data_IF_022800066989
#
_entry.id   IF_022800066989
#
_cell.length_a   1.000
_cell.length_b   1.000
_cell.length_c   1.000
_cell.angle_alpha   90.00
_cell.angle_beta   90.00
_cell.angle_gamma   90.00
#
_symmetry.space_group_name_H-M   'P 1'
#
loop_
_entity.id
_entity.type
_entity.pdbx_description
1 polymer ?
#
# COMPACT_ATOMS: atom_id res chain seq x y z
N UNK A 1 -5.54 65.38 -69.15
CA UNK A 1 -6.87 64.62 -69.62
C UNK A 1 -6.61 63.13 -68.83
N UNK A 2 -7.40 62.48 -67.79
CA UNK A 2 -7.87 63.16 -66.45
C UNK A 2 -8.39 62.13 -65.91
N UNK A 3 -8.27 62.26 -64.27
CA UNK A 3 -8.48 61.24 -62.97
C UNK A 3 -10.06 60.44 -63.95
N UNK A 4 -9.18 59.59 -63.23
CA UNK A 4 -10.69 58.58 -61.66
C UNK A 4 -9.55 57.66 -60.80
N UNK A 5 -9.39 58.38 -59.59
CA UNK A 5 -8.34 56.80 -58.54
C UNK A 5 -9.60 56.06 -58.09
N UNK A 6 -10.79 56.47 -57.52
CA UNK A 6 -12.13 56.01 -57.11
C UNK A 6 -13.40 56.69 -57.24
N UNK A 7 -14.09 55.65 -58.16
CA UNK A 7 -15.61 56.41 -58.66
C UNK A 7 -16.48 55.62 -58.29
N UNK A 8 -17.77 55.31 -57.63
CA UNK A 8 -18.92 55.05 -57.80
C UNK A 8 -20.27 55.91 -58.78
N UNK A 9 -20.63 54.63 -59.40
CA UNK A 9 -21.56 55.33 -60.83
C UNK A 9 -22.76 53.90 -60.77
N UNK A 10 -24.04 54.71 -60.73
CA UNK A 10 -25.39 53.90 -61.05
C UNK A 10 -25.30 53.81 -62.63
N UNK A 11 -25.52 52.82 -63.05
CA UNK A 11 -26.33 52.34 -64.76
C UNK A 11 -27.56 53.03 -64.60
N UNK A 12 -28.11 54.46 -65.11
CA UNK A 12 -29.53 55.03 -65.37
C UNK A 12 -30.47 54.01 -66.07
N UNK A 13 -29.71 53.19 -66.74
CA UNK A 13 -30.75 52.40 -67.72
C UNK A 13 -30.54 50.44 -67.48
N UNK A 14 -29.74 50.48 -66.64
CA UNK A 14 -30.01 49.33 -66.10
C UNK A 14 -30.06 48.60 -64.82
N UNK A 15 -30.02 48.23 -63.99
CA UNK A 15 -30.48 47.64 -62.33
C UNK A 15 -29.13 47.48 -62.08
N UNK A 16 -27.67 48.39 -62.09
CA UNK A 16 -26.50 47.69 -62.09
C UNK A 16 -25.55 49.25 -61.83
N UNK A 17 -24.57 48.52 -60.26
CA UNK A 17 -23.96 49.69 -60.31
C UNK A 17 -22.06 49.37 -60.22
N UNK A 18 -21.61 50.30 -60.79
CA UNK A 18 -20.63 50.40 -61.43
C UNK A 18 -19.41 51.32 -60.13
N UNK A 19 -18.44 50.19 -60.14
CA UNK A 19 -17.29 51.07 -59.25
C UNK A 19 -15.86 50.90 -60.53
N UNK A 20 -15.54 52.07 -60.85
CA UNK A 20 -14.10 52.37 -61.77
C UNK A 20 -13.21 52.95 -60.29
N UNK A 21 -12.18 52.25 -60.59
CA UNK A 21 -10.83 52.51 -59.87
C UNK A 21 -9.43 52.37 -60.47
N UNK A 22 -8.98 53.12 -60.32
CA UNK A 22 -7.06 52.99 -60.23
C UNK A 22 -6.56 51.61 -60.24
N UNK A 23 -5.75 50.69 -59.88
CA UNK A 23 -4.88 49.80 -59.47
C UNK A 23 -4.21 50.08 -59.41
N UNK A 24 -3.29 50.12 -57.58
CA UNK A 24 -2.17 50.54 -57.45
C UNK A 24 -1.37 49.67 -57.61
N UNK A 25 -1.24 48.91 -58.44
CA UNK A 25 -0.49 47.40 -59.07
C UNK A 25 0.17 47.98 -60.03
N UNK A 26 -0.81 48.43 -60.63
CA UNK A 26 -0.11 48.48 -62.47
C UNK A 26 -0.54 49.94 -63.17
N UNK A 27 -1.38 50.73 -62.27
CA UNK A 27 -1.73 52.00 -62.62
C UNK A 27 -2.89 52.09 -63.80
N UNK A 28 -3.44 50.87 -64.42
CA UNK A 28 -4.49 51.03 -64.95
C UNK A 28 -5.95 51.00 -64.65
N UNK A 29 -7.04 51.61 -65.33
CA UNK A 29 -8.49 51.95 -64.87
C UNK A 29 -9.03 50.39 -65.09
N UNK A 30 -9.78 50.47 -63.86
CA UNK A 30 -10.45 48.89 -63.83
C UNK A 30 -12.14 49.50 -63.88
N UNK A 31 -13.15 48.42 -64.03
CA UNK A 31 -14.59 48.30 -63.41
C UNK A 31 -15.46 47.35 -63.42
N UNK A 32 -15.45 47.04 -62.33
CA UNK A 32 -16.25 46.56 -61.70
C UNK A 32 -18.00 46.56 -61.77
N UNK A 33 -19.16 45.72 -61.99
CA UNK A 33 -19.99 45.93 -61.97
C UNK A 33 -21.17 44.99 -61.06
N UNK A 34 -22.00 45.40 -60.39
CA UNK A 34 -22.71 44.68 -59.20
C UNK A 34 -24.18 44.99 -59.57
N UNK A 35 -24.69 43.62 -60.04
CA UNK A 35 -26.10 43.77 -60.77
C UNK A 35 -27.58 43.90 -59.49
N UNK A 36 -28.28 44.61 -59.01
CA UNK A 36 -29.13 44.40 -58.15
C UNK A 36 -30.55 44.12 -58.18
N UNK A 37 -31.54 43.57 -57.86
CA UNK A 37 -33.12 43.43 -57.93
C UNK A 37 -33.53 44.09 -56.91
N UNK A 38 -34.34 45.13 -56.81
CA UNK A 38 -34.90 45.79 -55.76
C UNK A 38 -36.59 46.06 -56.51
N UNK A 39 -37.85 44.90 -55.85
CA UNK A 39 -38.97 44.69 -56.24
C UNK A 39 -40.10 44.92 -55.47
N UNK A 40 -39.91 46.04 -55.05
CA UNK A 40 -40.83 46.95 -53.43
C UNK A 40 -41.18 48.39 -54.02
N UNK A 41 -40.36 48.80 -55.44
CA UNK A 41 -40.93 50.29 -55.80
C UNK A 41 -40.44 51.27 -54.74
N UNK A 42 -39.50 51.21 -53.88
CA UNK A 42 -39.41 51.73 -52.55
C UNK A 42 -37.58 51.99 -52.98
N UNK A 43 -37.38 53.60 -52.16
CA UNK A 43 -35.75 54.22 -52.12
C UNK A 43 -35.39 53.51 -51.13
N UNK A 44 -33.98 53.07 -51.84
CA UNK A 44 -33.02 52.55 -50.60
C UNK A 44 -31.78 53.03 -50.46
N UNK A 45 -30.98 53.05 -49.57
CA UNK A 45 -29.80 53.10 -49.17
C UNK A 45 -28.96 52.63 -49.72
N UNK A 46 -27.78 52.98 -50.55
CA UNK A 46 -26.65 52.07 -51.17
C UNK A 46 -25.65 53.18 -50.00
N UNK A 47 -25.06 51.63 -49.68
CA UNK A 47 -23.36 51.99 -49.29
C UNK A 47 -22.89 50.79 -50.28
N UNK A 48 -21.21 51.53 -50.58
CA UNK A 48 -20.26 50.83 -50.67
C UNK A 48 -19.05 51.27 -50.44
N UNK A 49 -18.42 50.13 -49.45
CA UNK A 49 -17.18 49.73 -48.45
C UNK A 49 -16.34 49.27 -49.09
N UNK A 50 -15.10 50.28 -49.49
CA UNK A 50 -13.76 49.36 -50.10
C UNK A 50 -12.93 49.19 -48.74
N UNK A 51 -12.13 47.82 -48.64
CA UNK A 51 -11.59 47.64 -46.95
C UNK A 51 -10.12 46.73 -47.76
N UNK A 52 -9.30 47.75 -48.63
CA UNK A 52 -8.09 47.17 -48.53
C UNK A 52 -8.18 46.57 -50.59
N UNK A 53 -8.25 45.37 -50.53
CA UNK A 53 -9.05 44.93 -52.04
C UNK A 53 -10.18 44.45 -52.12
N UNK A 54 -10.95 44.61 -50.73
CA UNK A 54 -12.17 43.66 -50.32
C UNK A 54 -13.29 44.96 -50.61
N UNK A 55 -14.14 44.90 -51.40
CA UNK A 55 -15.28 45.96 -51.56
C UNK A 55 -16.54 45.02 -51.47
N UNK A 56 -17.33 45.79 -50.85
CA UNK A 56 -18.68 45.37 -49.76
C UNK A 56 -19.99 46.05 -50.19
N UNK A 57 -21.08 45.72 -51.30
CA UNK A 57 -22.58 46.40 -51.12
C UNK A 57 -23.36 46.45 -50.27
N UNK A 58 -24.21 47.31 -49.40
CA UNK A 58 -24.98 47.28 -48.75
C UNK A 58 -26.08 48.10 -49.01
N UNK A 59 -27.22 48.01 -48.81
CA UNK A 59 -28.86 48.31 -49.39
C UNK A 59 -29.49 48.35 -47.83
N UNK A 60 -29.55 50.07 -47.58
CA UNK A 60 -30.47 49.56 -46.12
C UNK A 60 -29.48 49.20 -44.93
N UNK A 61 -28.38 49.32 -44.89
CA UNK A 61 -27.26 48.92 -44.12
C UNK A 61 -27.46 46.81 -44.37
N UNK A 62 -27.67 46.60 -45.30
CA UNK A 62 -26.98 44.68 -45.14
C UNK A 62 -26.60 44.61 -46.43
N UNK A 63 -25.68 43.65 -46.57
CA UNK A 63 -24.72 43.29 -47.48
C UNK A 63 -25.44 42.82 -48.21
N UNK A 64 -25.37 42.86 -49.56
CA UNK A 64 -26.06 42.33 -50.81
C UNK A 64 -24.77 41.78 -51.68
N UNK A 65 -23.34 42.07 -51.96
CA UNK A 65 -22.09 41.58 -52.13
C UNK A 65 -21.31 41.93 -51.41
N UNK A 66 -20.00 40.84 -51.83
CA UNK A 66 -18.89 41.17 -51.38
C UNK A 66 -17.71 40.46 -51.89
N UNK A 67 -16.95 40.97 -52.72
CA UNK A 67 -15.71 40.36 -53.36
C UNK A 67 -14.56 40.96 -53.36
N UNK A 68 -13.47 40.63 -53.88
CA UNK A 68 -12.03 41.20 -54.03
C UNK A 68 -12.05 41.63 -55.06
N UNK A 69 -11.31 43.16 -55.47
CA UNK A 69 -10.78 43.68 -56.43
C UNK A 69 -9.17 42.98 -56.94
N UNK A 70 -9.20 42.61 -58.34
CA UNK A 70 -7.71 42.05 -58.92
C UNK A 70 -7.57 43.26 -60.45
N UNK A 71 -6.47 43.48 -61.04
CA UNK A 71 -5.13 42.89 -60.08
C UNK A 71 -5.03 44.44 -58.80
N UNK A 72 -4.93 44.10 -57.43
CA UNK A 72 -4.44 44.41 -56.41
C UNK A 72 -5.62 45.48 -55.61
N UNK A 73 -4.60 46.53 -54.82
CA UNK A 73 -5.75 47.46 -53.73
C UNK A 73 -6.09 48.95 -54.66
N UNK A 74 -7.16 49.76 -54.90
CA UNK A 74 -7.67 50.75 -55.14
C UNK A 74 -6.80 51.83 -54.70
N UNK A 75 -6.68 52.94 -55.65
CA UNK A 75 -6.08 54.16 -55.42
C UNK A 75 -7.32 54.62 -54.55
N UNK A 76 -6.69 54.99 -53.42
CA UNK A 76 -7.83 55.34 -52.48
C UNK A 76 -8.44 57.39 -52.29
N UNK A 77 -7.40 57.80 -53.19
CA UNK A 77 -7.68 59.23 -53.56
C UNK A 77 -9.04 59.22 -54.19
N UNK A 78 -10.20 59.79 -53.28
CA UNK A 78 -11.44 59.70 -54.05
C UNK A 78 -11.50 61.05 -54.87
N UNK A 79 -12.02 61.12 -56.04
CA UNK A 79 -12.11 62.38 -56.59
C UNK A 79 -13.17 63.50 -56.36
N UNK A 80 -13.64 62.56 -56.24
CA UNK A 80 -15.64 63.02 -56.12
C UNK A 80 -16.03 62.34 -54.87
N UNK A 81 -16.23 62.96 -53.95
CA UNK A 81 -17.24 62.45 -53.10
C UNK A 81 -18.98 62.57 -53.09
N UNK A 82 -18.93 61.12 -53.32
CA UNK A 82 -20.76 61.27 -53.85
C UNK A 82 -21.14 59.51 -53.48
N UNK A 83 -22.64 59.50 -53.06
CA UNK A 83 -23.56 58.59 -52.17
C UNK A 83 -24.37 58.85 -52.93
N UNK A 84 -25.13 57.30 -53.95
CA UNK A 84 -25.88 56.73 -54.64
C UNK A 84 -27.28 56.09 -54.16
N UNK A 85 -28.42 56.75 -54.26
CA UNK A 85 -29.88 56.24 -54.54
C UNK A 85 -30.18 55.34 -55.38
N UNK A 86 -30.68 54.19 -55.02
CA UNK A 86 -31.09 53.22 -56.20
C UNK A 86 -32.35 53.40 -56.19
N UNK A 87 -33.44 53.45 -57.50
CA UNK A 87 -34.52 53.12 -57.22
C UNK A 87 -34.94 52.24 -58.75
N UNK A 88 -36.02 51.92 -58.67
CA UNK A 88 -37.01 50.72 -59.70
C UNK A 88 -37.05 51.34 -60.84
N UNK A 89 -36.98 50.94 -61.95
CA UNK A 89 -37.17 51.30 -63.27
C UNK A 89 -38.90 50.37 -63.68
N UNK A 90 -39.85 51.59 -64.06
CA UNK A 90 -40.73 51.06 -64.41
C UNK A 90 -41.42 51.70 -66.12
N UNK A 91 -42.26 50.61 -66.70
CA UNK A 91 -42.27 50.41 -68.19
C UNK A 91 -42.81 51.86 -68.94
N UNK A 92 -42.90 52.88 -68.61
CA UNK A 92 -43.20 54.07 -68.84
C UNK A 92 -42.61 55.35 -68.32
N UNK A 93 -42.39 55.28 -67.29
CA UNK A 93 -41.73 57.52 -66.56
C UNK A 93 -40.48 56.87 -66.98
N UNK A 94 -39.66 58.27 -67.28
CA UNK A 94 -38.26 58.25 -67.29
C UNK A 94 -38.18 58.70 -65.90
N UNK A 95 -37.15 58.37 -65.10
CA UNK A 95 -36.17 58.84 -63.85
C UNK A 95 -36.96 60.12 -62.76
N UNK A 96 -37.00 60.18 -61.67
CA UNK A 96 -38.08 60.94 -61.05
C UNK A 96 -36.86 61.38 -60.17
N UNK A 97 -36.30 62.29 -60.26
CA UNK A 97 -35.17 62.69 -59.07
C UNK A 97 -33.85 63.76 -59.61
N UNK A 98 -33.52 64.63 -59.72
CA UNK A 98 -31.85 64.63 -59.61
C UNK A 98 -31.14 64.31 -58.35
N UNK A 99 -30.02 64.42 -58.40
CA UNK A 99 -28.75 64.53 -57.30
C UNK A 99 -28.81 65.90 -57.17
N UNK A 100 -28.48 65.73 -55.46
CA UNK A 100 -28.09 66.58 -54.33
C UNK A 100 -27.76 65.99 -53.57
N UNK A 101 -26.07 66.46 -53.00
CA UNK A 101 -24.89 66.17 -51.91
C UNK A 101 -25.26 65.35 -51.38
N UNK A 102 -23.75 64.70 -51.35
CA UNK A 102 -23.23 63.35 -50.47
C UNK A 102 -21.88 63.65 -50.14
N UNK A 103 -21.61 63.52 -48.63
CA UNK A 103 -20.18 62.98 -47.89
C UNK A 103 -19.82 61.91 -47.87
N UNK A 104 -18.38 61.65 -47.85
CA UNK A 104 -17.44 60.92 -47.57
C UNK A 104 -17.10 60.84 -45.97
N UNK A 105 -17.54 59.83 -45.27
CA UNK A 105 -16.84 59.93 -43.89
C UNK A 105 -15.37 59.28 -44.04
N UNK A 106 -14.58 59.68 -44.28
CA UNK A 106 -12.83 59.30 -43.25
C UNK A 106 -13.24 59.58 -42.00
N UNK A 107 -13.00 58.21 -41.36
CA UNK A 107 -12.70 58.48 -39.87
C UNK A 107 -12.33 57.26 -39.19
N UNK A 108 -11.04 57.37 -38.78
CA UNK A 108 -11.09 55.90 -37.69
C UNK A 108 -11.53 56.62 -36.58
N UNK A 109 -12.88 56.24 -36.29
CA UNK A 109 -13.77 56.38 -35.05
C UNK A 109 -14.08 58.12 -34.86
N UNK A 110 -15.45 58.53 -35.08
CA UNK A 110 -15.58 60.16 -34.33
C UNK A 110 -16.94 60.36 -34.83
N UNK A 111 -17.98 61.18 -33.59
CA UNK A 111 -18.99 61.73 -33.34
C UNK A 111 -19.08 62.90 -34.37
N UNK A 112 -20.81 63.47 -34.40
CA UNK A 112 -20.95 64.87 -34.94
C UNK A 112 -21.82 65.26 -34.10
N UNK A 113 -21.71 66.59 -33.84
CA UNK A 113 -22.40 67.48 -32.81
C UNK A 113 -23.31 68.31 -33.78
N UNK A 114 -24.96 68.68 -32.97
CA UNK A 114 -25.40 69.88 -32.79
C UNK A 114 -26.67 70.10 -33.51
N UNK A 115 -27.69 70.07 -33.39
CA UNK A 115 -28.83 70.72 -33.96
C UNK A 115 -29.40 71.90 -33.46
N UNK A 116 -29.75 72.95 -34.31
CA UNK A 116 -30.16 74.58 -33.81
C UNK A 116 -30.90 74.70 -33.30
N UNK A 117 -32.28 74.10 -33.25
CA UNK A 117 -33.66 74.53 -32.47
C UNK A 117 -34.44 73.25 -32.16
N UNK A 118 -34.73 73.55 -31.05
CA UNK A 118 -35.99 72.23 -29.98
C UNK A 118 -37.18 72.53 -30.89
N UNK A 119 -37.63 71.85 -31.72
CA UNK A 119 -38.77 70.98 -32.10
C UNK A 119 -39.21 69.88 -32.14
N UNK A 120 -39.79 69.27 -30.84
CA UNK A 120 -39.71 68.01 -29.93
C UNK A 120 -40.77 67.10 -30.80
N UNK A 121 -40.91 67.07 -32.01
CA UNK A 121 -41.86 66.38 -33.02
C UNK A 121 -40.89 65.49 -33.72
N UNK A 122 -39.58 65.40 -33.87
CA UNK A 122 -38.69 64.34 -34.14
C UNK A 122 -38.38 63.11 -33.29
N UNK A 123 -38.28 61.83 -33.93
CA UNK A 123 -38.27 60.70 -33.32
C UNK A 123 -36.86 60.55 -32.32
N UNK A 124 -35.56 61.59 -33.03
CA UNK A 124 -33.84 61.66 -33.04
C UNK A 124 -34.12 62.21 -31.51
N UNK A 125 -34.87 63.18 -31.74
CA UNK A 125 -34.65 63.94 -30.17
C UNK A 125 -34.97 63.29 -28.63
N UNK A 126 -36.05 62.17 -28.69
CA UNK A 126 -36.31 61.28 -27.79
C UNK A 126 -35.00 59.95 -27.23
N UNK A 127 -34.52 60.00 -28.43
CA UNK A 127 -33.33 59.22 -28.58
C UNK A 127 -32.24 60.01 -27.91
N UNK A 128 -32.43 61.22 -28.40
CA UNK A 128 -31.29 61.85 -28.01
C UNK A 128 -31.32 62.06 -26.59
N UNK A 129 -32.47 62.50 -25.90
CA UNK A 129 -32.61 62.30 -24.32
C UNK A 129 -32.29 61.33 -23.85
N UNK A 130 -32.88 59.93 -24.39
CA UNK A 130 -32.07 58.88 -23.40
C UNK A 130 -30.91 58.45 -23.59
N UNK A 131 -30.32 59.16 -24.86
CA UNK A 131 -28.82 58.67 -24.92
C UNK A 131 -28.18 60.12 -24.34
N UNK A 132 -28.62 61.32 -23.49
CA UNK A 132 -27.91 62.08 -22.53
C UNK A 132 -28.33 61.66 -21.32
N UNK A 133 -29.15 61.20 -21.17
CA UNK A 133 -29.44 60.41 -19.70
C UNK A 133 -28.59 58.97 -19.72
N UNK A 134 -28.80 58.37 -20.72
CA UNK A 134 -28.02 56.94 -20.58
C UNK A 134 -26.58 57.35 -19.97
N UNK A 135 -25.86 58.21 -21.15
CA UNK A 135 -24.19 58.83 -20.70
C UNK A 135 -24.31 59.20 -19.68
N UNK A 136 -24.93 60.43 -18.81
CA UNK A 136 -24.88 61.18 -17.76
C UNK A 136 -25.44 60.40 -16.43
N UNK A 137 -26.03 58.96 -16.96
CA UNK A 137 -25.90 57.49 -15.66
C UNK A 137 -24.46 56.94 -15.89
N UNK A 138 -24.08 56.83 -17.74
CA UNK A 138 -22.67 55.69 -17.39
C UNK A 138 -21.98 57.09 -16.75
N UNK A 139 -21.87 58.17 -16.99
CA UNK A 139 -20.87 59.03 -15.86
C UNK A 139 -20.73 59.10 -14.62
N UNK A 140 -22.17 59.07 -14.31
CA UNK A 140 -22.56 58.76 -12.61
C UNK A 140 -21.78 57.85 -11.96
N UNK A 141 -22.39 56.82 -13.02
CA UNK A 141 -21.75 55.18 -12.71
C UNK A 141 -20.16 55.11 -13.07
N UNK A 142 -19.92 55.89 -13.77
CA UNK A 142 -18.46 55.86 -13.95
C UNK A 142 -17.10 56.42 -12.77
N UNK A 143 -18.49 57.65 -12.27
CA UNK A 143 -17.88 58.50 -11.36
C UNK A 143 -17.89 57.67 -9.95
N UNK A 144 -19.25 57.00 -9.77
CA UNK A 144 -19.53 56.01 -8.28
C UNK A 144 -18.47 54.83 -8.14
N UNK A 145 -18.13 54.45 -9.90
CA UNK A 145 -17.55 53.11 -9.97
C UNK A 145 -15.99 53.61 -9.45
N UNK A 146 -15.36 54.79 -10.20
CA UNK A 146 -13.97 55.18 -9.91
C UNK A 146 -13.97 55.91 -8.52
N UNK A 147 -15.10 55.83 -7.78
CA UNK A 147 -15.06 56.58 -6.00
C UNK A 147 -15.00 54.74 -5.86
N UNK A 148 -16.04 53.89 -5.59
CA UNK A 148 -15.85 52.37 -5.33
C UNK A 148 -14.61 51.80 -5.80
N UNK A 149 -13.85 52.22 -6.84
CA UNK A 149 -12.21 51.57 -7.25
C UNK A 149 -11.73 52.32 -6.07
N UNK A 150 -11.69 53.98 -6.18
CA UNK A 150 -10.55 54.51 -5.55
C UNK A 150 -11.21 53.91 -3.87
N UNK A 151 -11.86 53.90 -2.80
CA UNK A 151 -11.92 52.94 -1.73
C UNK A 151 -12.03 51.63 -1.97
N UNK A 152 -11.90 50.85 -3.12
CA UNK A 152 -11.44 49.18 -3.49
C UNK A 152 -9.41 49.44 -3.24
N UNK A 153 -9.45 50.58 -3.94
CA UNK A 153 -7.41 50.60 -3.88
C UNK A 153 -7.04 51.16 -2.50
N UNK A 154 -7.94 51.95 -1.83
CA UNK A 154 -7.83 52.47 -0.59
C UNK A 154 -8.24 51.02 0.42
N UNK A 155 -9.04 50.23 0.43
CA UNK A 155 -8.46 49.17 1.16
C UNK A 155 -7.73 47.99 0.85
N UNK A 156 -7.01 47.81 -1.05
CA UNK A 156 -6.35 46.93 -1.03
C UNK A 156 -4.52 47.80 -0.35
N UNK A 157 -4.92 49.16 -0.32
CA UNK A 157 -3.75 49.57 0.04
C UNK A 157 -4.02 49.28 1.90
N UNK A 158 -5.01 49.49 2.27
CA UNK A 158 -5.22 48.70 3.78
C UNK A 158 -4.78 47.74 3.70
N UNK A 159 -4.91 46.44 2.73
CA UNK A 159 -4.56 45.31 2.78
C UNK A 159 -3.23 44.73 2.28
N UNK A 160 -2.64 45.67 1.75
CA UNK A 160 -1.00 45.56 1.19
C UNK A 160 -0.58 46.18 2.41
N UNK A 161 -0.61 47.35 3.51
CA UNK A 161 -0.53 47.49 4.71
C UNK A 161 -0.89 46.20 5.77
N UNK A 162 -2.30 45.43 5.62
CA UNK A 162 -2.56 44.65 5.84
C UNK A 162 -1.93 43.32 5.89
N UNK A 163 -0.61 43.16 4.50
CA UNK A 163 -0.15 42.11 4.39
C UNK A 163 1.10 41.39 5.59
N UNK A 164 -0.03 42.03 7.04
CA UNK A 164 0.56 41.69 8.17
C UNK A 164 0.28 39.69 8.30
N UNK A 165 0.47 39.30 7.00
CA UNK A 165 0.62 37.99 7.50
C UNK A 165 2.24 37.85 7.15
N UNK A 166 2.69 38.34 8.33
CA UNK A 166 4.31 38.30 9.12
C UNK A 166 4.68 37.49 7.99
N UNK A 167 5.66 37.34 7.09
CA UNK A 167 6.42 36.48 6.57
C UNK A 167 7.88 35.92 8.10
N UNK A 168 8.17 34.69 8.27
CA UNK A 168 8.96 34.48 8.64
C UNK A 168 9.91 34.31 8.45
N UNK A 169 11.15 34.79 8.77
CA UNK A 169 12.75 35.08 8.34
C UNK A 169 13.00 34.22 9.35
N UNK A 170 14.03 33.03 8.68
CA UNK A 170 15.05 32.17 9.10
C UNK A 170 15.86 31.54 8.60
N UNK A 171 17.45 31.66 8.94
CA UNK A 171 18.18 31.69 8.29
C UNK A 171 18.55 31.76 6.32
N UNK A 172 18.33 33.21 6.41
CA UNK A 172 18.38 33.53 5.27
C UNK A 172 17.31 33.76 3.91
N UNK A 173 16.74 32.30 4.51
CA UNK A 173 14.92 32.39 3.75
C UNK A 173 13.86 32.89 4.08
N UNK A 174 13.22 33.24 3.75
CA UNK A 174 11.81 34.07 3.80
C UNK A 174 10.61 33.09 3.72
N UNK A 175 9.91 32.64 4.91
CA UNK A 175 9.07 31.35 4.74
C UNK A 175 7.51 32.43 5.11
N UNK A 176 6.77 32.06 3.93
CA UNK A 176 5.38 32.45 4.34
C UNK A 176 4.57 32.16 5.22
N UNK A 177 3.39 33.34 6.05
CA UNK A 177 2.68 32.84 6.92
C UNK A 177 1.84 31.46 6.51
N UNK A 178 1.51 30.43 7.14
CA UNK A 178 1.23 29.02 7.04
C UNK A 178 1.45 28.10 6.70
N UNK A 179 3.10 28.40 6.28
CA UNK A 179 3.73 27.59 5.62
C UNK A 179 4.30 26.86 6.34
N UNK A 180 4.51 25.91 5.85
CA UNK A 180 5.35 24.62 7.19
C UNK A 180 6.81 23.76 6.54
N UNK A 181 7.96 23.87 7.01
CA UNK A 181 9.05 23.71 6.47
C UNK A 181 9.97 22.46 7.43
N UNK A 182 11.36 21.40 7.45
CA UNK A 182 11.48 21.11 7.85
C UNK A 182 13.26 21.31 8.13
N UNK A 183 13.29 21.41 9.30
CA UNK A 183 15.14 22.13 9.29
C UNK A 183 15.65 21.10 10.18
N UNK A 184 16.49 20.16 9.78
CA UNK A 184 17.12 19.50 10.55
C UNK A 184 15.77 18.05 11.04
N UNK A 185 15.82 18.02 12.63
CA UNK A 185 14.88 17.26 13.45
C UNK A 185 13.51 18.08 13.75
N UNK A 186 13.28 18.95 13.39
CA UNK A 186 12.35 20.37 13.90
C UNK A 186 11.57 20.16 12.69
N UNK A 187 10.13 20.38 12.45
CA UNK A 187 9.34 20.65 12.08
C UNK A 187 8.89 22.49 11.98
N UNK A 188 9.04 23.56 11.58
CA UNK A 188 8.90 24.85 12.22
C UNK A 188 7.78 24.95 11.16
N UNK A 189 6.83 26.15 11.95
CA UNK A 189 5.49 26.48 10.56
C UNK A 189 5.47 28.22 11.49
N UNK A 190 5.52 28.75 10.08
CA UNK A 190 4.88 30.27 10.57
C UNK A 190 3.67 30.72 10.63
N UNK A 191 3.38 31.54 11.60
CA UNK A 191 2.01 31.92 11.80
C UNK A 191 2.02 33.06 12.76
N UNK A 192 1.84 33.85 11.97
CA UNK A 192 1.46 35.74 12.40
C UNK A 192 3.10 36.28 12.34
N UNK A 193 3.86 35.80 11.80
CA UNK A 193 5.71 36.02 11.51
C UNK A 193 6.50 35.40 13.13
N UNK A 194 6.00 34.88 13.73
CA UNK A 194 6.40 34.00 14.63
C UNK A 194 6.44 32.50 13.97
N UNK A 195 7.47 31.63 14.09
CA UNK A 195 8.11 30.60 14.04
C UNK A 195 7.78 30.10 15.22
N UNK A 196 6.94 28.70 15.18
CA UNK A 196 6.92 28.03 16.08
C UNK A 196 7.81 26.31 15.57
N UNK A 197 8.54 26.25 16.15
CA UNK A 197 9.30 24.43 15.58
C UNK A 197 8.52 23.35 16.69
N UNK A 198 8.42 22.32 16.30
CA UNK A 198 7.73 21.29 17.39
C UNK A 198 8.91 19.84 16.15
N UNK A 199 9.29 19.08 17.02
CA UNK A 199 10.13 18.19 16.95
C UNK A 199 9.63 17.46 15.73
N UNK A 200 9.92 16.60 15.07
CA UNK A 200 9.88 15.82 14.02
C UNK A 200 8.72 14.46 14.66
N UNK A 201 7.51 14.34 14.90
CA UNK A 201 6.43 13.28 15.37
C UNK A 201 6.83 11.74 15.00
N UNK A 202 7.76 11.10 15.56
CA UNK A 202 7.90 9.71 15.28
C UNK A 202 6.88 8.32 15.56
N UNK A 203 7.15 7.50 14.96
CA UNK A 203 5.65 6.68 14.95
C UNK A 203 6.99 5.49 15.86
N UNK A 204 5.76 4.75 17.19
CA UNK A 204 6.86 4.20 17.38
C UNK A 204 7.31 2.96 17.15
N UNK A 205 8.71 2.45 17.30
CA UNK A 205 9.25 1.41 17.28
C UNK A 205 9.53 0.09 17.42
N UNK A 206 8.94 -1.07 16.33
CA UNK A 206 8.77 -2.75 17.26
C UNK A 206 10.15 -3.51 17.86
N UNK A 207 11.33 -2.29 17.91
CA UNK A 207 12.17 -3.13 18.59
C UNK A 207 13.13 -2.77 19.58
N UNK A 208 13.82 -3.54 20.00
CA UNK A 208 14.11 -3.37 21.59
C UNK A 208 15.28 -2.35 21.39
N UNK A 209 16.25 -2.13 20.66
CA UNK A 209 17.32 -0.99 20.42
C UNK A 209 17.26 -0.29 19.36
N UNK A 210 16.21 0.70 19.26
CA UNK A 210 16.04 1.44 17.97
C UNK A 210 17.73 2.33 17.89
N UNK A 211 18.32 2.56 16.44
CA UNK A 211 18.83 3.66 16.52
C UNK A 211 19.14 4.79 15.72
N UNK A 212 19.54 6.01 15.73
CA UNK A 212 19.71 6.73 15.22
C UNK A 212 20.32 6.85 13.81
N UNK A 213 19.75 6.97 12.60
CA UNK A 213 20.63 7.00 11.36
C UNK A 213 21.37 8.29 11.20
N UNK A 214 22.33 8.59 10.40
CA UNK A 214 23.01 10.33 10.26
C UNK A 214 22.11 10.62 9.09
N UNK A 215 21.48 11.89 9.32
CA UNK A 215 20.24 12.59 8.68
C UNK A 215 19.12 12.25 8.80
N UNK A 216 18.84 10.99 9.82
CA UNK A 216 17.55 11.05 10.38
C UNK A 216 17.08 10.84 11.59
N UNK A 217 15.92 11.58 11.53
CA UNK A 217 15.20 12.17 12.77
C UNK A 217 14.62 11.22 13.94
N UNK A 218 14.03 10.36 13.38
CA UNK A 218 13.49 9.14 13.94
C UNK A 218 14.48 7.83 13.70
N UNK A 219 14.02 7.56 15.04
CA UNK A 219 14.92 6.51 15.34
C UNK A 219 14.13 4.96 14.29
N UNK A 220 14.83 3.94 13.66
CA UNK A 220 14.84 2.86 12.84
C UNK A 220 15.65 1.91 13.50
N UNK A 221 14.57 0.54 13.45
CA UNK A 221 15.19 -0.78 13.47
C UNK A 221 15.93 -1.01 12.63
N UNK A 222 17.24 -1.47 12.69
CA UNK A 222 18.02 -2.43 12.26
C UNK A 222 17.48 -3.74 11.74
N UNK A 223 18.36 -4.22 11.03
CA UNK A 223 18.01 -6.21 11.09
C UNK A 223 17.76 -7.09 11.97
N UNK A 224 17.07 -7.79 12.12
CA UNK A 224 17.16 -8.92 13.11
C UNK A 224 18.15 -9.68 12.40
N UNK A 225 18.80 -10.34 13.55
CA UNK A 225 19.96 -11.69 13.03
C UNK A 225 19.05 -12.83 13.43
N UNK A 226 19.21 -14.00 12.79
CA UNK A 226 18.63 -15.37 12.94
C UNK A 226 19.67 -16.11 13.27
N UNK A 227 19.49 -16.40 14.81
CA UNK A 227 20.41 -17.38 15.13
C UNK A 227 20.03 -18.30 16.01
N UNK A 228 20.34 -19.84 15.96
CA UNK A 228 19.75 -21.34 16.59
C UNK A 228 18.42 -21.03 16.82
N UNK A 229 17.76 -20.69 15.61
CA UNK A 229 16.43 -20.89 15.59
C UNK A 229 16.28 -19.85 16.61
N UNK A 230 16.18 -19.04 17.16
CA UNK A 230 15.69 -17.62 17.71
C UNK A 230 16.23 -16.28 16.70
N UNK A 231 15.23 -15.80 16.96
CA UNK A 231 15.36 -14.01 16.41
C UNK A 231 15.53 -13.15 17.62
N UNK A 232 17.02 -12.74 16.85
CA UNK A 232 17.61 -11.16 18.09
C UNK A 232 17.56 -10.04 17.50
N UNK A 233 17.23 -8.78 18.06
CA UNK A 233 17.01 -7.80 17.50
C UNK A 233 18.63 -7.21 17.74
N UNK A 234 18.85 -6.19 17.27
CA UNK A 234 20.00 -5.68 16.92
C UNK A 234 20.71 -5.01 18.20
N UNK A 235 21.67 -5.42 18.55
CA UNK A 235 22.23 -4.87 19.37
C UNK A 235 22.06 -6.22 21.00
N UNK A 236 21.59 -7.02 20.38
CA UNK A 236 21.26 -7.88 21.51
C UNK A 236 22.50 -8.95 21.44
N UNK A 237 22.61 -9.17 22.88
CA UNK A 237 24.26 -10.10 22.96
C UNK A 237 23.67 -11.45 23.33
N UNK A 238 24.21 -12.54 22.83
CA UNK A 238 23.79 -14.34 23.39
C UNK A 238 24.87 -14.74 23.62
N UNK A 239 24.84 -14.75 24.74
CA UNK A 239 26.48 -16.18 25.19
C UNK A 239 26.17 -17.77 24.52
N UNK A 240 26.21 -18.09 23.32
CA UNK A 240 26.22 -19.52 22.84
C UNK A 240 26.91 -20.03 23.75
N UNK A 241 28.59 -20.12 23.67
CA UNK A 241 29.52 -20.81 24.81
C UNK A 241 29.47 -19.92 25.94
N UNK A 242 29.99 -20.52 26.81
CA UNK A 242 30.93 -19.78 28.21
C UNK A 242 32.12 -18.90 27.80
N UNK A 243 32.70 -19.06 26.67
CA UNK A 243 33.49 -17.83 26.43
C UNK A 243 32.80 -17.11 25.12
N UNK A 244 31.89 -17.14 24.19
CA UNK A 244 31.31 -16.89 23.54
C UNK A 244 30.05 -16.01 23.14
N UNK A 245 30.90 -14.74 23.29
CA UNK A 245 29.46 -13.63 22.76
C UNK A 245 28.93 -13.37 22.07
N UNK A 246 27.94 -14.18 20.95
CA UNK A 246 27.65 -13.12 19.56
C UNK A 246 26.59 -12.03 19.82
N UNK A 247 26.97 -10.99 19.11
CA UNK A 247 26.13 -9.46 18.92
C UNK A 247 25.34 -9.37 17.34
N UNK A 248 24.39 -9.57 17.77
CA UNK A 248 23.46 -9.05 16.60
C UNK A 248 23.68 -7.53 15.84
N UNK A 249 24.39 -7.61 15.04
CA UNK A 249 24.54 -6.10 14.01
C UNK A 249 24.10 -5.93 12.97
N UNK A 250 23.06 -5.40 12.45
CA UNK A 250 22.43 -5.27 11.63
C UNK A 250 21.98 -6.73 10.26
N UNK A 251 21.75 -7.18 11.20
CA UNK A 251 21.30 -8.97 10.89
C UNK A 251 22.21 -9.99 10.62
N UNK A 252 23.76 -9.74 11.03
CA UNK A 252 24.65 -10.27 11.27
C UNK A 252 24.86 -10.93 11.92
N UNK A 253 25.81 -11.71 12.86
CA UNK A 253 25.87 -12.03 13.94
C UNK A 253 27.65 -11.96 13.92
N UNK A 254 27.85 -11.13 14.80
CA UNK A 254 29.35 -10.55 15.16
C UNK A 254 29.69 -11.41 16.45
N UNK A 255 30.42 -12.50 16.14
CA UNK A 255 30.73 -13.71 17.64
C UNK A 255 32.53 -13.05 17.98
N UNK A 256 32.05 -12.82 18.84
CA UNK A 256 33.76 -12.63 19.90
C UNK A 256 34.04 -14.25 20.83
N UNK A 257 35.31 -14.04 20.70
CA UNK A 257 35.37 -15.19 21.43
C UNK A 257 36.59 -14.59 22.60
N UNK A 258 36.05 -14.91 23.83
CA UNK A 258 37.27 -14.66 24.92
C UNK A 258 38.14 -15.21 25.12
N UNK A 259 39.38 -14.75 25.41
CA UNK A 259 40.94 -15.45 25.22
C UNK A 259 40.73 -16.33 27.14
N UNK A 260 41.30 -17.43 27.04
CA UNK A 260 41.19 -18.49 28.27
C UNK A 260 42.24 -18.27 29.31
N UNK A 261 42.33 -17.14 29.78
CA UNK A 261 43.31 -16.48 30.83
C UNK A 261 42.64 -16.63 32.13
N UNK A 262 41.25 -16.56 32.15
CA UNK A 262 40.57 -16.94 33.45
C UNK A 262 39.71 -18.39 33.43
N UNK A 263 40.72 -19.25 33.03
CA UNK A 263 40.53 -20.75 33.58
C UNK A 263 40.86 -21.00 34.70
N UNK A 264 40.06 -21.89 35.90
CA UNK A 264 40.28 -22.76 37.13
C UNK A 264 41.29 -23.44 36.80
N UNK A 265 42.45 -22.93 37.91
CA UNK A 265 43.69 -23.67 37.88
C UNK A 265 43.53 -25.62 37.66
N UNK A 266 44.02 -26.32 36.92
CA UNK A 266 44.22 -27.73 36.76
C UNK A 266 44.85 -28.63 37.78
N UNK A 267 44.05 -29.67 38.64
CA UNK A 267 45.21 -30.27 39.70
C UNK A 267 45.80 -31.54 38.51
N UNK A 268 45.96 -30.92 37.24
CA UNK A 268 47.04 -32.53 36.57
C UNK A 268 47.69 -31.64 35.76
N UNK A 269 48.80 -32.39 35.05
CA UNK A 269 49.91 -31.93 34.57
C UNK A 269 49.40 -31.48 33.18
N UNK A 270 50.51 -30.79 32.26
CA UNK A 270 49.73 -29.84 30.87
C UNK A 270 49.84 -31.21 29.97
N UNK A 271 50.29 -32.08 30.50
CA UNK A 271 50.21 -33.31 29.10
C UNK A 271 48.95 -34.01 29.14
N UNK A 272 48.44 -34.06 30.19
CA UNK A 272 47.15 -34.46 30.39
C UNK A 272 45.62 -33.62 30.17
N UNK A 273 46.19 -32.10 29.94
CA UNK A 273 45.15 -31.53 29.47
C UNK A 273 44.33 -31.33 28.16
N UNK A 274 42.72 -31.89 27.72
CA UNK A 274 42.58 -31.77 26.94
C UNK A 274 41.49 -30.74 26.92
N UNK A 275 41.65 -30.15 25.65
CA UNK A 275 40.61 -29.51 24.70
C UNK A 275 39.59 -30.10 24.21
N UNK A 276 38.56 -30.20 24.14
CA UNK A 276 37.34 -30.52 23.77
C UNK A 276 36.93 -29.48 22.77
N UNK A 277 36.78 -30.02 21.52
CA UNK A 277 35.51 -28.96 20.39
C UNK A 277 34.55 -28.60 21.09
N UNK A 278 34.30 -27.43 20.98
CA UNK A 278 33.31 -26.56 21.72
C UNK A 278 33.65 -26.03 23.14
N UNK A 279 34.91 -26.39 23.98
CA UNK A 279 34.75 -26.06 25.24
C UNK A 279 36.11 -25.01 25.12
N UNK A 280 35.98 -23.94 26.31
CA UNK A 280 37.11 -22.96 26.53
C UNK A 280 38.41 -23.33 26.81
N UNK A 281 37.73 -24.21 28.33
CA UNK A 281 38.82 -24.32 29.29
C UNK A 281 39.33 -25.81 28.84
N UNK A 282 40.65 -26.06 29.27
CA UNK A 282 41.49 -27.49 29.58
C UNK A 282 41.08 -28.11 30.20
N UNK A 283 40.48 -29.49 30.00
CA UNK A 283 40.17 -30.59 31.41
C UNK A 283 41.16 -31.75 31.79
N UNK A 284 41.14 -31.93 32.70
CA UNK A 284 42.45 -33.11 33.09
C UNK A 284 41.59 -34.54 31.87
N UNK A 285 42.86 -34.75 31.58
CA UNK A 285 42.71 -36.84 31.17
C UNK A 285 42.07 -37.62 32.47
N UNK A 286 41.19 -38.23 32.40
CA UNK A 286 40.57 -39.94 33.02
C UNK A 286 40.51 -38.82 34.72
N UNK A 287 39.86 -37.96 34.85
CA UNK A 287 38.74 -38.01 36.13
C UNK A 287 37.71 -38.87 36.21
N UNK A 288 37.70 -39.62 37.24
CA UNK A 288 36.63 -40.79 37.77
C UNK A 288 35.57 -39.53 38.44
N UNK A 289 35.15 -39.58 36.88
CA UNK A 289 33.59 -38.74 37.37
C UNK A 289 32.37 -39.77 38.21
N UNK A 290 32.49 -40.77 37.96
CA UNK A 290 31.97 -42.19 38.95
C UNK A 290 32.06 -42.01 40.19
N UNK A 291 33.48 -41.60 41.06
CA UNK A 291 34.06 -41.62 42.26
C UNK A 291 33.47 -40.54 42.98
N UNK A 292 33.30 -39.64 42.18
CA UNK A 292 32.92 -37.93 42.91
C UNK A 292 31.67 -37.84 43.50
N UNK A 293 30.63 -38.79 43.38
CA UNK A 293 29.43 -39.05 44.31
C UNK A 293 28.14 -39.04 43.82
N UNK A 294 27.39 -39.92 43.30
CA UNK A 294 26.18 -39.59 43.60
C UNK A 294 25.83 -38.48 41.95
N UNK A 295 25.42 -39.49 40.59
CA UNK A 295 25.06 -38.94 39.60
C UNK A 295 24.31 -39.66 38.55
N UNK A 296 23.89 -40.94 38.67
CA UNK A 296 23.28 -41.95 38.34
C UNK A 296 22.47 -42.55 39.40
N UNK A 297 21.14 -42.81 38.67
CA UNK A 297 20.00 -43.51 39.31
C UNK A 297 20.35 -44.96 40.11
N UNK A 298 19.72 -45.45 41.06
CA UNK A 298 19.92 -46.43 41.58
C UNK A 298 20.46 -47.47 40.69
N UNK A 299 19.74 -48.07 39.79
CA UNK A 299 19.40 -48.80 39.21
C UNK A 299 19.83 -48.21 37.72
N UNK A 300 21.16 -47.80 37.76
CA UNK A 300 21.95 -47.38 36.59
C UNK A 300 23.44 -47.42 36.78
N UNK A 301 24.29 -48.03 35.81
CA UNK A 301 25.73 -47.95 36.24
C UNK A 301 26.26 -46.63 34.98
N UNK A 302 27.17 -46.06 36.24
CA UNK A 302 28.05 -44.97 35.60
C UNK A 302 29.18 -45.37 35.01
N UNK A 303 29.13 -44.67 33.55
CA UNK A 303 30.97 -44.60 32.92
C UNK A 303 31.73 -43.59 33.00
N UNK A 304 32.49 -43.87 33.31
CA UNK A 304 33.77 -42.60 32.86
C UNK A 304 34.04 -42.55 31.57
N UNK A 305 33.66 -41.50 30.56
CA UNK A 305 34.10 -41.08 29.34
C UNK A 305 35.51 -39.87 29.57
N UNK A 306 35.91 -39.46 28.16
CA UNK A 306 37.38 -38.92 28.76
C UNK A 306 37.26 -37.39 29.04
N UNK A 307 35.85 -36.96 28.69
CA UNK A 307 35.63 -35.91 29.38
C UNK A 307 34.51 -35.81 30.45
N UNK A 308 33.88 -36.28 30.31
CA UNK A 308 32.22 -36.26 31.27
C UNK A 308 32.17 -37.81 31.97
N UNK A 309 30.80 -38.20 32.32
CA UNK A 309 30.00 -39.25 32.52
C UNK A 309 29.17 -39.44 31.90
N UNK A 310 28.95 -40.94 31.28
CA UNK A 310 27.22 -41.76 31.35
C UNK A 310 26.72 -42.38 31.89
N UNK A 311 25.88 -42.21 32.21
CA UNK A 311 24.49 -42.69 33.08
C UNK A 311 23.79 -44.03 31.76
N UNK A 312 23.55 -45.36 32.37
CA UNK A 312 23.11 -46.26 31.49
C UNK A 312 22.15 -47.14 32.62
N UNK A 313 20.98 -46.85 32.18
CA UNK A 313 20.28 -48.10 33.07
C UNK A 313 20.37 -49.32 33.03
N UNK A 314 20.45 -50.17 34.31
CA UNK A 314 21.15 -51.52 34.41
C UNK A 314 19.75 -52.77 33.62
N UNK A 315 20.10 -53.57 33.18
CA UNK A 315 19.67 -54.64 32.54
C UNK A 315 18.56 -54.94 33.31
N UNK A 316 16.79 -54.69 32.29
CA UNK A 316 15.42 -54.80 32.83
C UNK A 316 15.01 -53.46 33.33
N UNK A 317 15.69 -52.03 33.06
CA UNK A 317 15.28 -50.98 33.39
C UNK A 317 15.14 -49.91 32.14
N UNK A 318 14.53 -48.94 32.14
CA UNK A 318 14.50 -48.28 30.88
C UNK A 318 14.52 -46.51 31.60
N UNK A 319 15.03 -45.85 30.60
CA UNK A 319 15.63 -44.42 30.87
C UNK A 319 16.14 -43.80 30.42
N UNK A 320 16.99 -42.62 30.98
CA UNK A 320 18.11 -41.81 30.92
C UNK A 320 19.21 -42.28 31.50
N UNK A 321 19.44 -42.82 32.67
CA UNK A 321 20.14 -43.13 32.98
C UNK A 321 20.08 -42.62 34.32
N UNK A 322 19.57 -41.20 34.33
CA UNK A 322 19.33 -40.31 35.89
C UNK A 322 18.24 -41.13 36.61
N UNK A 323 16.91 -41.12 35.63
CA UNK A 323 15.65 -41.88 36.03
C UNK A 323 15.72 -43.74 35.14
N UNK A 324 15.34 -44.47 36.12
CA UNK A 324 15.29 -45.49 35.48
C UNK A 324 13.87 -45.90 35.98
N UNK A 325 13.13 -46.57 35.68
CA UNK A 325 11.63 -47.05 35.42
C UNK A 325 11.81 -48.36 35.15
N UNK A 326 11.41 -49.39 36.04
CA UNK A 326 11.29 -50.97 35.43
C UNK A 326 10.77 -51.32 34.71
N UNK A 327 11.02 -52.27 33.48
CA UNK A 327 10.52 -52.27 32.46
C UNK A 327 9.60 -53.67 32.95
N UNK A 328 8.25 -53.51 32.49
CA UNK A 328 7.51 -54.25 32.67
C UNK A 328 7.51 -55.46 31.48
N UNK A 329 7.77 -56.64 31.39
CA UNK A 329 8.11 -57.66 30.62
C UNK A 329 6.32 -58.09 30.43
N UNK A 330 5.28 -58.19 31.32
CA UNK A 330 4.29 -59.07 31.54
C UNK A 330 3.24 -57.70 30.71
N UNK A 331 3.39 -56.59 30.86
CA UNK A 331 2.40 -55.69 29.97
C UNK A 331 2.84 -55.71 28.31
N UNK A 332 4.02 -55.36 28.05
CA UNK A 332 4.42 -55.42 26.72
C UNK A 332 4.84 -57.30 26.19
N UNK A 333 3.61 -57.59 25.02
CA UNK A 333 3.82 -58.77 24.82
C UNK A 333 4.47 -58.96 23.86
N UNK A 334 5.88 -58.43 23.75
CA UNK A 334 7.00 -58.25 23.06
C UNK A 334 7.64 -56.93 22.20
N UNK A 335 7.67 -56.54 22.70
CA UNK A 335 9.04 -56.28 22.11
C UNK A 335 10.15 -57.07 22.34
N UNK A 336 11.21 -56.47 21.13
CA UNK A 336 12.05 -57.34 20.99
C UNK A 336 12.43 -58.41 21.77
N UNK A 337 12.52 -58.31 23.43
CA UNK A 337 13.08 -58.95 24.12
C UNK A 337 11.57 -59.33 25.64
N UNK A 338 10.14 -59.11 25.04
CA UNK A 338 9.09 -59.96 25.59
C UNK A 338 9.34 -60.93 26.79
N UNK A 339 8.72 -61.27 27.59
CA UNK A 339 8.59 -62.19 28.79
C UNK A 339 8.89 -63.78 27.85
N UNK A 340 9.22 -64.69 27.78
CA UNK A 340 9.68 -65.48 27.17
C UNK A 340 8.76 -67.38 28.16
N UNK A 341 7.72 -67.01 28.77
CA UNK A 341 6.68 -67.62 29.45
C UNK A 341 5.61 -68.15 28.59
N UNK A 342 5.69 -69.43 28.67
CA UNK A 342 5.39 -70.56 27.54
C UNK A 342 3.70 -70.69 28.30
N UNK A 343 3.49 -72.03 27.86
CA UNK A 343 2.11 -73.35 28.02
C UNK A 343 2.25 -73.20 29.63
N UNK A 344 1.04 -72.90 30.03
CA UNK A 344 0.51 -73.21 31.25
C UNK A 344 1.16 -72.61 32.23
N UNK A 345 1.97 -71.11 31.79
CA UNK A 345 2.34 -70.52 32.80
C UNK A 345 1.65 -68.96 32.72
N UNK A 346 1.94 -67.82 34.23
CA UNK A 346 1.27 -66.48 33.94
C UNK A 346 2.91 -65.76 34.53
N UNK A 347 2.50 -64.66 33.80
CA UNK A 347 4.15 -63.62 33.93
C UNK A 347 3.83 -62.63 34.99
N UNK A 348 4.91 -62.70 35.97
CA UNK A 348 4.73 -61.89 37.13
C UNK A 348 5.73 -60.97 36.92
N UNK A 349 5.61 -59.67 37.11
CA UNK A 349 6.84 -58.58 36.85
C UNK A 349 7.16 -58.41 38.03
N UNK A 350 9.11 -58.57 38.31
CA UNK A 350 9.69 -57.95 39.07
C UNK A 350 10.34 -56.79 38.95
N UNK A 351 11.50 -56.21 39.51
CA UNK A 351 12.25 -55.05 39.28
C UNK A 351 13.42 -55.39 38.94
N UNK A 352 13.53 -55.14 38.08
CA UNK A 352 14.78 -55.45 36.69
C UNK A 352 14.18 -56.92 35.84
N UNK A 353 13.20 -57.56 36.02
CA UNK A 353 13.12 -58.82 35.38
C UNK A 353 11.88 -59.53 35.56
N UNK A 354 11.31 -60.85 34.87
CA UNK A 354 10.14 -61.36 35.25
C UNK A 354 10.37 -62.66 36.02
N UNK A 355 9.07 -63.42 36.49
CA UNK A 355 8.79 -64.86 36.74
C UNK A 355 7.93 -65.26 36.34
N UNK A 356 8.26 -66.55 35.56
CA UNK A 356 6.87 -67.68 35.15
C UNK A 356 6.16 -68.32 36.25
N UNK A 357 5.06 -67.87 36.73
CA UNK A 357 4.57 -68.71 37.49
C UNK A 357 3.45 -69.92 36.65
N UNK A 358 3.34 -71.38 37.37
CA UNK A 358 2.94 -71.92 36.87
C UNK A 358 0.89 -72.01 37.05
N UNK A 359 0.39 -72.29 36.46
CA UNK A 359 -1.25 -72.11 36.52
C UNK A 359 -1.37 -73.44 38.13
N UNK A 360 -2.30 -72.95 38.43
CA UNK A 360 -2.95 -74.11 39.53
C UNK A 360 -3.11 -75.47 39.27
N UNK A 361 -2.64 -76.21 39.54
CA UNK A 361 -2.49 -78.10 38.79
C UNK A 361 -1.37 -78.33 38.00
N UNK A 362 -0.76 -77.40 37.85
CA UNK A 362 1.01 -77.80 36.89
C UNK A 362 1.99 -77.35 37.81
N UNK A 363 2.94 -78.39 37.25
CA UNK A 363 4.18 -78.34 38.06
C UNK A 363 4.96 -77.87 37.35
N UNK A 364 6.19 -77.14 37.46
CA UNK A 364 7.36 -76.66 37.04
C UNK A 364 8.04 -77.72 36.16
N UNK A 365 8.20 -77.08 34.70
CA UNK A 365 9.77 -78.22 34.53
C UNK A 365 10.72 -77.42 34.06
N UNK A 366 10.68 -76.36 33.79
CA UNK A 366 12.20 -75.64 33.82
C UNK A 366 11.51 -73.80 34.16
N UNK A 367 12.18 -73.15 33.81
CA UNK A 367 11.88 -71.28 34.12
C UNK A 367 10.86 -70.75 33.77
N UNK A 368 10.47 -71.37 31.97
CA UNK A 368 9.60 -70.60 31.32
C UNK A 368 7.91 -71.55 30.74
N UNK A 369 8.52 -72.85 31.37
CA UNK A 369 7.12 -73.96 30.83
C UNK A 369 6.82 -74.53 32.20
N UNK A 370 5.60 -74.83 32.22
CA UNK A 370 4.58 -75.72 33.39
C UNK A 370 4.17 -76.94 32.68
N UNK A 371 3.98 -78.14 33.31
CA UNK A 371 3.07 -79.17 32.83
C UNK A 371 2.22 -79.42 33.74
N UNK A 372 1.37 -80.55 33.07
CA UNK A 372 0.26 -81.31 33.84
C UNK A 372 0.62 -82.37 34.89
N UNK A 373 -0.05 -81.75 36.18
CA UNK A 373 0.36 -83.19 36.93
C UNK A 373 -0.55 -83.91 37.19
N UNK A 374 -0.30 -85.27 36.42
CA UNK A 374 -1.31 -86.27 36.86
C UNK A 374 -1.02 -86.63 38.12
N UNK A 375 -2.41 -86.26 38.99
CA UNK A 375 -2.41 -86.53 40.81
C UNK A 375 -2.79 -87.62 40.63
N UNK A 376 -3.34 -88.59 39.81
CA UNK A 376 -3.45 -90.02 39.97
C UNK A 376 -2.75 -90.85 39.82
N UNK A 377 -1.83 -90.61 38.83
CA UNK A 377 -0.86 -91.49 38.59
C UNK A 377 0.07 -91.50 39.49
N UNK A 378 0.26 -89.90 40.25
CA UNK A 378 1.51 -89.86 41.67
C UNK A 378 0.99 -90.09 42.58
N UNK A 379 -0.47 -90.20 42.91
CA UNK A 379 -0.52 -90.47 44.05
C UNK A 379 -1.12 -89.00 44.88
N UNK A 380 -0.91 -88.42 44.34
CA UNK A 380 -1.05 -86.71 44.68
C UNK A 380 -2.65 -86.57 44.99
N UNK A 381 -3.50 -87.62 45.38
CA UNK A 381 -4.72 -87.14 45.78
C UNK A 381 -5.35 -87.07 46.45
N UNK A 382 -6.36 -86.71 47.03
CA UNK A 382 -7.42 -86.68 48.00
C UNK A 382 -8.36 -87.61 48.20
N UNK A 383 -8.78 -88.49 47.37
CA UNK A 383 -9.68 -88.83 46.47
C UNK A 383 -10.05 -90.33 48.48
N UNK A 384 -11.27 -90.47 48.10
CA UNK A 384 -11.73 -91.90 49.27
C UNK A 384 -11.45 -92.62 48.72
N UNK A 385 -10.91 -94.17 50.26
CA UNK A 385 -10.38 -95.05 49.69
C UNK A 385 -11.10 -96.08 48.78
N UNK A 386 -12.52 -95.82 48.54
CA UNK A 386 -13.71 -96.36 47.89
C UNK A 386 -14.31 -95.64 46.82
N UNK A 387 -13.10 -94.27 46.48
CA UNK A 387 -13.00 -93.65 45.20
C UNK A 387 -12.15 -94.49 44.68
N UNK A 388 -12.02 -94.35 42.72
CA UNK A 388 -11.78 -93.65 41.83
C UNK A 388 -11.04 -92.55 41.27
N UNK A 389 -9.77 -92.19 41.36
CA UNK A 389 -9.37 -91.24 40.75
C UNK A 389 -9.49 -90.92 39.30
N UNK A 390 -9.71 -89.31 38.42
CA UNK A 390 -10.08 -89.52 37.50
C UNK A 390 -9.09 -88.36 37.20
N UNK A 391 -8.26 -88.24 36.51
CA UNK A 391 -7.23 -86.86 36.19
C UNK A 391 -8.19 -85.49 35.07
N UNK A 392 -7.77 -84.97 35.09
CA UNK A 392 -8.29 -83.98 34.32
C UNK A 392 -7.27 -82.88 34.22
N UNK A 393 -7.87 -82.22 33.24
CA UNK A 393 -6.99 -80.97 32.68
C UNK A 393 -6.70 -79.74 33.76
N UNK A 394 -5.22 -79.99 34.29
CA UNK A 394 -5.13 -78.75 35.55
C UNK A 394 -5.82 -79.35 37.24
N UNK A 395 -6.65 -80.06 36.98
CA UNK A 395 -6.67 -80.80 38.30
C UNK A 395 -7.24 -82.31 38.35
N UNK A 396 -7.42 -83.36 39.49
CA UNK A 396 -8.08 -84.64 39.21
C UNK A 396 -9.74 -84.76 40.34
N UNK A 397 -10.49 -85.07 39.52
CA UNK A 397 -12.09 -85.66 40.29
C UNK A 397 -12.16 -87.01 40.76
N UNK A 398 -12.35 -87.09 41.85
CA UNK A 398 -12.93 -88.19 42.92
C UNK A 398 -14.58 -88.89 42.64
N UNK A 399 -14.29 -90.19 41.95
CA UNK A 399 -15.54 -91.24 41.68
C UNK A 399 -15.75 -91.95 42.57
N UNK A 400 -16.94 -91.80 43.92
CA UNK A 400 -17.30 -93.32 44.41
C UNK A 400 -17.03 -94.58 43.47
N UNK A 401 -16.90 -95.63 43.97
CA UNK A 401 -16.43 -96.74 43.29
C UNK A 401 -18.28 -97.52 43.36
N UNK A 402 -18.50 -98.32 42.35
CA UNK A 402 -19.51 -98.61 42.22
C UNK A 402 -20.08 -99.47 43.68
N UNK A 403 -20.95 -99.41 44.38
CA UNK A 403 -21.99 -100.04 45.23
C UNK A 403 -21.76 -98.99 46.66
N UNK A 404 -21.08 -97.31 46.24
CA UNK A 404 -20.64 -96.79 46.90
C UNK A 404 -21.35 -95.23 46.73
N UNK A 405 -21.86 -94.40 47.60
CA UNK A 405 -22.44 -92.95 47.33
C UNK A 405 -21.54 -91.90 47.87
N UNK A 406 -21.47 -90.63 47.36
CA UNK A 406 -21.00 -89.26 47.93
C UNK A 406 -20.00 -88.58 47.15
N UNK A 407 -19.77 -87.71 47.62
CA UNK A 407 -18.78 -86.34 46.57
C UNK A 407 -17.43 -87.20 46.02
N UNK A 408 -17.02 -88.36 46.68
CA UNK A 408 -15.87 -88.87 45.66
C UNK A 408 -14.78 -88.89 46.77
N UNK A 409 -14.54 -87.84 47.88
CA UNK A 409 -13.55 -87.74 48.69
C UNK A 409 -14.40 -88.32 49.94
N UNK A 410 -15.60 -88.19 50.60
CA UNK A 410 -16.17 -89.45 51.47
C UNK A 410 -17.25 -90.13 50.20
N UNK A 411 -16.90 -91.55 50.67
CA UNK A 411 -17.86 -92.53 50.00
C UNK A 411 -18.38 -93.06 51.02
N UNK A 412 -19.61 -93.46 51.09
CA UNK A 412 -20.60 -94.40 52.48
C UNK A 412 -20.77 -95.29 51.34
N UNK A 413 -21.36 -96.77 51.84
CA UNK A 413 -21.63 -97.85 51.11
C UNK A 413 -23.57 -97.70 51.14
N UNK A 414 -23.70 -97.58 49.90
CA UNK A 414 -25.38 -97.60 49.53
C UNK A 414 -25.88 -99.01 50.29
N UNK A 415 -27.08 -97.87 51.15
CA UNK A 415 -27.89 -99.15 51.71
C UNK A 415 -29.33 -98.99 50.79
N UNK A 416 -29.07 -100.40 50.02
CA UNK A 416 -30.23 -100.75 49.36
C UNK A 416 -31.46 -101.08 49.80
#
# INVERSE_FOLDING_TARGET
>A
MAEVSLKVQSSGRRNEIRLHYTSLQDRRIYMESFHYRLADNMWHHLAVTVSGSQVEVLVDCHPLYKTVLRPGQPDRNVTDHHQIWVGQRHNHYFFKGFLQDVRLIEGSHGVLAVCPQLDVTCPTCGQFLIVQTAVQNLERKLMELSQRLAHAELRLTRVEDCDCQKSCKSNDTIHADGSTWQTGCKVCSCKGGNISCHPVECAPTDCKHPVFLDGVCCQTCLKQCYFNGVMYDHDEVVTVEKCKDCKCVDGSMDCKVYDPRDCPELNCALDQQIRVSGSCCPICKGVDYCAKGQFCHSNAACRNLQTTYACQCDQGFRGDGRVCTDIDECQQEGGREGHHCHSNTHCVNTPGSYECHCLDGYVRVDRFNCAELDECSTGAHNCHLNADCVNTEGSYKCQCRDGYEGDGYQCTRKLN
#
